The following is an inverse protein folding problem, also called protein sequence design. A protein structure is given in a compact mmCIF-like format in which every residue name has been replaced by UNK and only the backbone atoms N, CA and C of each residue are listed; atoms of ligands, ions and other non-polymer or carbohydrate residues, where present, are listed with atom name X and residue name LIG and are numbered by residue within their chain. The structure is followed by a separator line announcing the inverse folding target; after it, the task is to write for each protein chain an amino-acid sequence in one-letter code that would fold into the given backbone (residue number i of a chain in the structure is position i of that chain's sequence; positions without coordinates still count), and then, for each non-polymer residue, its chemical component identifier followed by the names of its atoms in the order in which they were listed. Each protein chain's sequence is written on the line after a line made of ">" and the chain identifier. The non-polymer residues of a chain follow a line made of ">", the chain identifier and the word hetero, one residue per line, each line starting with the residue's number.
data_IF_268985932122
#
_entry.id   IF_268985932122
#
_cell.length_a   1.000
_cell.length_b   1.000
_cell.length_c   1.000
_cell.angle_alpha   90.00
_cell.angle_beta   90.00
_cell.angle_gamma   90.00
#
_symmetry.space_group_name_H-M   'P 1'
#
loop_
_entity.id
_entity.type
_entity.pdbx_description
1 polymer ?
#
# COMPACT_ATOMS: atom_id res chain seq x y z
N UNK A 1 -0.59 -5.56 -16.36
CA UNK A 1 0.61 -5.96 -15.44
C UNK A 1 0.37 -5.43 -14.31
N UNK A 2 -0.19 -3.70 -14.08
CA UNK A 2 -0.87 -3.17 -12.55
C UNK A 2 -1.25 -3.83 -11.49
N UNK A 3 -3.00 -4.75 -12.41
CA UNK A 3 -3.48 -5.67 -11.41
C UNK A 3 -2.74 -6.96 -10.95
N UNK A 4 -1.54 -7.34 -11.65
CA UNK A 4 -1.51 -8.67 -11.28
C UNK A 4 -0.32 -8.53 -9.97
N UNK A 5 0.48 -7.25 -10.17
CA UNK A 5 1.32 -6.77 -8.97
C UNK A 5 0.39 -6.17 -7.84
N UNK A 6 -0.68 -5.45 -7.98
CA UNK A 6 -1.85 -5.28 -6.96
C UNK A 6 -2.09 -6.24 -6.05
N UNK A 7 -2.82 -7.69 -6.58
CA UNK A 7 -3.03 -8.68 -6.04
C UNK A 7 -2.06 -9.35 -5.77
N UNK A 8 -0.85 -9.74 -6.11
CA UNK A 8 0.15 -10.50 -5.47
C UNK A 8 1.25 -10.02 -4.68
N UNK A 9 1.00 -8.10 -4.59
CA UNK A 9 1.65 -7.27 -3.46
C UNK A 9 1.45 -8.31 -2.08
N UNK A 10 0.18 -7.86 -1.89
CA UNK A 10 -0.50 -8.00 -0.16
C UNK A 10 0.18 -9.46 0.23
N UNK A 11 -0.67 -10.53 -0.84
CA UNK A 11 -0.56 -11.83 -0.92
C UNK A 11 1.14 -11.83 -0.35
N UNK A 12 2.35 -11.10 -1.74
CA UNK A 12 3.48 -11.80 -0.67
C UNK A 12 4.33 -10.76 0.65
N UNK A 13 3.42 -10.30 0.43
CA UNK A 13 3.81 -9.37 1.92
C UNK A 13 3.59 -10.34 3.57
N UNK A 14 1.93 -11.15 3.28
CA UNK A 14 1.45 -11.83 4.48
C UNK A 14 2.46 -13.31 4.81
N UNK A 15 3.78 -13.61 3.57
CA UNK A 15 5.04 -14.30 3.65
C UNK A 15 5.69 -13.74 4.53
N UNK A 16 6.35 -12.73 4.31
CA UNK A 16 6.83 -11.91 5.15
C UNK A 16 6.65 -11.49 6.85
N UNK A 17 5.48 -11.25 7.06
CA UNK A 17 5.12 -10.85 8.00
C UNK A 17 4.89 -12.61 8.95
N UNK A 18 4.61 -13.74 8.10
CA UNK A 18 4.74 -14.99 8.99
C UNK A 18 6.18 -15.36 9.25
N UNK A 19 7.42 -14.44 8.33
CA UNK A 19 8.97 -14.49 8.45
C UNK A 19 8.94 -13.79 9.63
N UNK A 20 8.61 -12.70 10.34
CA UNK A 20 8.63 -12.01 11.15
C UNK A 20 8.23 -12.66 12.46
N UNK A 21 7.10 -13.28 12.56
CA UNK A 21 6.03 -14.10 13.50
C UNK A 21 6.89 -14.94 13.71
N UNK A 22 7.52 -16.18 12.86
CA UNK A 22 8.26 -16.89 13.44
C UNK A 22 9.49 -16.75 14.10
N UNK A 23 10.37 -15.58 13.61
CA UNK A 23 11.98 -14.95 14.59
C UNK A 23 11.28 -14.53 15.81
N UNK A 24 10.13 -13.77 16.16
CA UNK A 24 9.58 -13.13 17.08
C UNK A 24 8.78 -14.57 18.00
N UNK A 25 8.80 -15.77 17.64
CA UNK A 25 9.05 -16.83 18.28
C UNK A 25 9.71 -17.65 18.58
N UNK A 26 11.14 -17.06 18.20
CA UNK A 26 12.88 -18.07 18.07
C UNK A 26 12.59 -18.47 17.24
N UNK A 27 12.26 -19.09 16.03
CA UNK A 27 12.73 -19.47 15.11
C UNK A 27 13.23 -19.01 13.85
N UNK A 28 14.00 -20.34 13.74
CA UNK A 28 15.27 -19.72 12.35
C UNK A 28 14.28 -19.60 10.84
N UNK A 29 13.14 -19.17 10.45
CA UNK A 29 12.88 -19.31 8.80
C UNK A 29 14.18 -19.01 8.31
N UNK A 30 13.64 -20.39 7.90
CA UNK A 30 14.98 -20.49 5.96
C UNK A 30 14.06 -19.45 4.71
N UNK A 31 14.82 -19.31 4.20
CA UNK A 31 14.11 -18.61 2.70
C UNK A 31 12.71 -18.99 1.98
N UNK A 32 13.74 -20.64 2.03
CA UNK A 32 12.47 -21.62 1.19
C UNK A 32 11.13 -22.01 2.04
N UNK A 33 10.85 -21.49 3.74
CA UNK A 33 10.36 -21.76 4.93
C UNK A 33 9.16 -20.52 4.15
N UNK A 34 9.69 -19.54 4.18
CA UNK A 34 9.26 -18.28 3.90
C UNK A 34 8.53 -17.88 2.83
N UNK A 35 9.08 -18.64 1.43
CA UNK A 35 8.41 -18.90 0.11
C UNK A 35 7.36 -20.14 -0.08
N UNK A 36 7.38 -20.91 0.65
CA UNK A 36 7.04 -22.26 0.82
C UNK A 36 5.41 -21.23 1.44
N UNK A 37 5.68 -20.74 2.76
CA UNK A 37 4.39 -20.10 3.79
C UNK A 37 3.69 -19.35 2.53
N UNK A 38 4.40 -18.36 2.01
CA UNK A 38 4.00 -17.45 0.84
C UNK A 38 2.66 -18.99 0.18
N UNK A 39 3.00 -19.56 -0.13
CA UNK A 39 1.40 -20.38 -1.16
C UNK A 39 0.83 -21.05 -0.34
N UNK A 40 1.09 -21.21 0.45
CA UNK A 40 0.19 -21.75 1.91
C UNK A 40 -0.24 -20.69 2.86
N UNK A 41 -0.47 -19.70 3.49
CA UNK A 41 -0.61 -18.43 4.28
C UNK A 41 -1.90 -17.63 3.19
N UNK A 42 -1.26 -17.40 1.45
CA UNK A 42 -2.37 -16.74 0.67
C UNK A 42 -3.61 -17.49 0.22
N UNK A 43 -3.28 -18.73 0.54
CA UNK A 43 -5.05 -19.31 0.22
C UNK A 43 -5.82 -18.75 1.36
N UNK A 44 -5.36 -18.48 2.86
CA UNK A 44 -6.54 -18.18 3.40
C UNK A 44 -7.52 -17.38 3.42
N UNK A 45 -9.05 -17.52 3.14
CA UNK A 45 -10.27 -16.40 2.40
C UNK A 45 -9.83 -14.96 3.18
N UNK A 46 -9.43 -14.95 4.33
CA UNK A 46 -9.61 -13.63 4.88
C UNK A 46 -8.43 -12.25 4.22
N UNK A 47 -7.15 -12.94 4.24
CA UNK A 47 -6.34 -12.06 2.78
C UNK A 47 -6.40 -11.69 1.59
N UNK A 48 -7.20 -12.78 1.19
CA UNK A 48 -7.24 -12.60 -0.44
C UNK A 48 -8.48 -11.56 -0.38
N UNK A 49 -9.37 -11.50 0.58
CA UNK A 49 -10.83 -10.57 0.73
C UNK A 49 -9.94 -9.30 0.75
N UNK A 50 -8.82 -9.15 2.02
CA UNK A 50 -8.32 -7.22 2.32
C UNK A 50 -7.75 -7.37 1.11
N UNK A 51 -6.80 -8.13 0.18
CA UNK A 51 -6.78 -7.51 -1.24
C UNK A 51 -7.46 -7.58 -1.91
N UNK A 52 -8.76 -7.99 -2.29
CA UNK A 52 -9.71 -7.28 -3.12
C UNK A 52 -10.02 -5.91 -2.75
N UNK A 53 -9.91 -5.63 -1.57
CA UNK A 53 -10.57 -4.23 -1.10
C UNK A 53 -9.63 -3.52 -1.48
N UNK A 54 -8.15 -3.66 -1.29
CA UNK A 54 -7.27 -2.54 -1.78
C UNK A 54 -7.25 -2.54 -3.26
N UNK A 55 -7.28 -3.39 -3.96
CA UNK A 55 -7.35 -3.62 -5.59
C UNK A 55 -8.86 -3.15 -6.09
N UNK A 56 -9.93 -2.39 -5.11
CA UNK A 56 -11.59 -1.89 -5.66
C UNK A 56 -10.77 -0.35 -5.63
N UNK A 57 -9.88 0.01 -4.20
CA UNK A 57 -9.45 1.24 -4.14
C UNK A 57 -8.87 1.31 -5.05
N UNK A 58 -7.64 0.94 -5.85
CA UNK A 58 -6.69 1.22 -6.53
C UNK A 58 -7.53 1.69 -8.05
N UNK A 59 -8.64 0.58 -8.12
CA UNK A 59 -9.22 0.96 -9.27
C UNK A 59 -10.28 1.94 -9.12
N UNK A 60 -10.86 2.36 -8.08
CA UNK A 60 -11.36 3.97 -8.40
C UNK A 60 -10.32 5.02 -8.47
N UNK A 61 -9.06 4.45 -7.70
CA UNK A 61 -8.03 5.70 -8.17
C UNK A 61 -8.16 6.13 -9.32
N UNK A 62 -7.55 4.53 -10.25
CA UNK A 62 -7.97 4.40 -11.43
C UNK A 62 -8.18 5.55 -12.46
N UNK A 63 -9.85 4.74 -11.94
CA UNK A 63 -10.95 5.65 -12.79
C UNK A 63 -11.40 7.16 -12.47
N UNK A 64 -10.63 7.68 -11.31
CA UNK A 64 -11.22 8.83 -10.98
C UNK A 64 -9.83 9.94 -11.41
N UNK A 65 -8.99 9.33 -11.02
CA UNK A 65 -7.59 9.92 -12.07
C UNK A 65 -7.71 10.61 -13.15
N UNK A 66 -8.38 10.18 -14.39
CA UNK A 66 -8.54 10.93 -15.61
C UNK A 66 -10.06 11.56 -15.82
N UNK A 67 -10.54 11.42 -15.16
CA UNK A 67 -11.50 12.51 -14.67
C UNK A 67 -11.44 13.87 -13.88
N UNK A 68 -10.94 13.78 -12.73
CA UNK A 68 -9.85 14.68 -11.74
C UNK A 68 -9.38 15.70 -13.11
N UNK A 69 -8.25 14.46 -13.59
CA UNK A 69 -7.33 15.71 -15.09
C UNK A 69 -8.17 16.42 -16.43
N UNK A 70 -9.48 15.86 -16.58
CA UNK A 70 -10.40 16.24 -17.74
C UNK A 70 -11.03 17.26 -16.84
N UNK A 71 -11.46 17.13 -15.85
CA UNK A 71 -12.51 18.45 -15.46
C UNK A 71 -11.45 19.82 -15.28
N UNK A 72 -10.09 20.06 -15.14
CA UNK A 72 -9.09 20.98 -14.70
C UNK A 72 -8.55 21.66 -16.55
N UNK A 73 -8.72 19.95 -17.31
CA UNK A 73 -8.32 20.83 -18.85
C UNK A 73 -9.30 20.93 -19.70
N UNK A 74 -10.30 21.08 -19.31
CA UNK A 74 -11.82 21.44 -20.30
C UNK A 74 -11.51 22.19 -21.57
N UNK A 75 -10.16 23.01 -21.62
CA UNK A 75 -9.81 23.81 -22.86
C UNK A 75 -9.86 23.28 -23.93
N UNK A 76 -8.55 21.93 -23.94
CA UNK A 76 -7.88 21.05 -24.85
C UNK A 76 -8.98 19.80 -25.00
N UNK A 77 -9.54 19.48 -25.80
CA UNK A 77 -10.57 17.82 -26.02
C UNK A 77 -9.29 16.89 -26.60
N UNK A 78 -8.33 17.05 -26.07
CA UNK A 78 -6.71 15.65 -26.68
C UNK A 78 -6.67 15.57 -24.79
N UNK A 79 -8.02 14.46 -24.68
CA UNK A 79 -7.61 14.08 -23.30
C UNK A 79 -6.61 13.14 -23.52
N UNK A 80 -5.16 13.37 -23.48
CA UNK A 80 -4.00 12.96 -23.30
C UNK A 80 -3.85 12.82 -24.89
N UNK A 81 -2.30 13.04 -25.96
CA UNK A 81 -2.25 13.13 -26.87
C UNK A 81 -2.03 11.25 -27.32
N UNK A 82 -2.56 10.96 -28.44
CA UNK A 82 -2.46 9.59 -28.51
C UNK A 82 -1.66 8.67 -28.40
N UNK A 83 -0.48 9.42 -28.27
CA UNK A 83 1.02 9.15 -28.07
C UNK A 83 1.63 9.03 -26.20
N UNK A 84 0.51 9.42 -25.89
CA UNK A 84 0.57 9.59 -24.33
C UNK A 84 0.02 8.75 -22.93
N UNK A 85 0.59 8.62 -22.10
CA UNK A 85 -0.46 7.65 -20.94
C UNK A 85 -0.82 9.03 -19.89
N UNK A 86 -1.97 9.21 -19.37
CA UNK A 86 -2.73 9.47 -18.08
C UNK A 86 -1.81 9.81 -17.03
N UNK A 87 -0.90 9.16 -16.94
CA UNK A 87 0.10 8.84 -15.75
C UNK A 87 1.12 10.30 -16.41
N UNK A 88 1.58 9.84 -17.54
CA UNK A 88 2.82 10.93 -18.28
C UNK A 88 2.08 12.38 -18.81
N UNK A 89 1.07 12.55 -18.82
CA UNK A 89 0.46 14.07 -18.70
C UNK A 89 0.26 14.63 -17.34
N UNK A 90 -0.13 13.78 -16.20
CA UNK A 90 0.02 14.14 -15.01
C UNK A 90 1.24 14.38 -14.37
N UNK A 91 2.21 13.79 -15.16
CA UNK A 91 3.40 13.98 -14.69
C UNK A 91 4.56 15.36 -15.38
N UNK A 92 3.99 15.80 -16.47
CA UNK A 92 4.11 17.02 -17.07
C UNK A 92 3.59 18.10 -16.19
N UNK A 93 2.54 18.26 -16.15
CA UNK A 93 1.77 19.28 -15.36
C UNK A 93 2.22 19.39 -14.14
N UNK A 94 2.65 18.10 -13.44
CA UNK A 94 3.29 18.44 -12.51
C UNK A 94 4.66 19.21 -12.29
N UNK A 95 5.65 18.78 -13.85
CA UNK A 95 7.03 19.53 -13.87
C UNK A 95 6.59 20.32 -14.44
N UNK A 96 5.68 21.52 -15.34
CA UNK A 96 5.89 22.52 -15.68
C UNK A 96 5.29 23.68 -14.61
N UNK A 97 4.22 23.19 -13.93
CA UNK A 97 3.34 23.95 -12.85
C UNK A 97 2.36 24.39 -13.96
N UNK A 98 2.09 24.47 -14.96
CA UNK A 98 0.99 25.12 -15.89
C UNK A 98 -0.16 24.99 -14.98
N UNK A 99 -0.66 23.95 -14.83
CA UNK A 99 -1.69 23.56 -14.14
C UNK A 99 -2.08 23.48 -12.90
N UNK A 100 -1.50 24.57 -11.83
CA UNK A 100 -1.36 24.54 -10.70
C UNK A 100 -3.27 23.91 -10.06
N UNK A 101 -3.81 24.28 -10.11
CA UNK A 101 -5.60 24.03 -9.63
C UNK A 101 -5.62 22.35 -9.85
N UNK A 102 -5.09 21.81 -10.82
CA UNK A 102 -5.05 20.26 -11.32
C UNK A 102 -4.26 19.32 -10.17
N UNK A 103 -2.75 20.03 -10.43
CA UNK A 103 -1.67 19.64 -9.29
C UNK A 103 -2.59 19.47 -8.02
N UNK A 104 -3.02 20.65 -7.48
CA UNK A 104 -2.94 20.27 -6.06
C UNK A 104 -4.46 19.66 -5.52
N UNK A 105 -5.95 19.99 -6.44
CA UNK A 105 -6.91 18.73 -6.48
C UNK A 105 -6.52 17.12 -6.86
N UNK A 106 -5.49 17.40 -7.29
CA UNK A 106 -4.95 15.79 -7.46
C UNK A 106 -3.73 15.34 -6.52
N UNK A 107 -3.34 16.13 -5.78
CA UNK A 107 -2.64 15.97 -4.60
C UNK A 107 -3.36 15.59 -3.33
N UNK A 108 -4.07 16.41 -3.67
CA UNK A 108 -5.18 16.18 -2.32
C UNK A 108 -6.22 14.74 -2.45
N UNK A 109 -6.51 14.52 -3.48
CA UNK A 109 -7.29 13.28 -3.75
C UNK A 109 -6.65 12.15 -3.49
N UNK A 110 -5.21 12.19 -4.67
CA UNK A 110 -4.03 10.96 -4.23
C UNK A 110 -3.81 10.92 -2.75
N UNK A 111 -3.92 11.51 -1.84
CA UNK A 111 -3.62 11.92 -0.53
C UNK A 111 -4.46 11.05 0.71
N UNK A 112 -5.98 11.58 0.02
CA UNK A 112 -6.88 10.88 0.42
C UNK A 112 -7.22 9.47 0.76
N UNK A 113 -7.14 9.02 -1.05
CA UNK A 113 -7.14 7.85 -1.08
C UNK A 113 -5.91 6.78 -0.85
N UNK A 114 -5.06 7.83 -0.97
CA UNK A 114 -3.33 6.41 -0.10
C UNK A 114 -3.61 6.74 1.26
N UNK A 115 -4.44 7.43 2.28
CA UNK A 115 -4.30 7.46 3.52
C UNK A 115 -5.16 6.43 4.27
N UNK A 116 -6.75 6.84 3.48
CA UNK A 116 -7.34 5.51 3.54
C UNK A 116 -7.09 4.38 3.32
N UNK A 117 -6.69 3.60 2.27
CA UNK A 117 -5.48 2.63 1.65
C UNK A 117 -4.91 2.02 2.87
N UNK A 118 -4.21 3.01 3.15
CA UNK A 118 -2.97 2.94 4.48
C UNK A 118 -3.40 2.42 5.55
N UNK A 119 -4.97 3.06 6.10
CA UNK A 119 -5.28 2.96 7.26
C UNK A 119 -6.41 1.38 7.74
N UNK A 120 -6.74 0.97 6.44
CA UNK A 120 -7.60 -0.13 6.46
C UNK A 120 -5.92 -1.15 6.08
N UNK A 121 -5.14 -0.98 5.77
CA UNK A 121 -4.27 -2.45 5.66
C UNK A 121 -3.26 -2.64 6.42
N UNK A 122 -2.59 -0.85 7.22
CA UNK A 122 -1.29 -1.56 8.01
C UNK A 122 -1.46 -2.53 9.34
N UNK A 123 -2.12 -2.87 9.92
CA UNK A 123 -2.69 -3.95 10.61
C UNK A 123 -3.49 -4.98 10.43
N UNK A 124 -4.17 -4.86 9.32
CA UNK A 124 -5.21 -5.74 8.97
C UNK A 124 -4.42 -7.01 8.78
N UNK A 125 -3.86 -7.09 8.08
CA UNK A 125 -3.07 -8.35 7.06
C UNK A 125 -2.33 -8.75 8.39
N UNK A 126 -1.65 -8.29 9.46
CA UNK A 126 -0.50 -8.69 10.43
C UNK A 126 -2.10 -9.37 11.45
N UNK A 127 -2.69 -8.64 11.56
CA UNK A 127 -3.97 -9.04 12.44
C UNK A 127 -4.82 -10.32 11.95
N UNK A 128 -5.32 -10.71 10.85
CA UNK A 128 -5.67 -11.50 10.11
C UNK A 128 -4.66 -13.04 10.54
N UNK A 129 -3.32 -12.59 10.06
CA UNK A 129 -2.22 -13.76 10.08
C UNK A 129 -1.73 -14.21 11.95
N UNK A 130 -1.93 -13.26 12.69
CA UNK A 130 -1.76 -13.70 13.91
C UNK A 130 -2.76 -14.14 14.62
N UNK A 131 -4.32 -13.11 14.59
CA UNK A 131 -5.11 -13.59 14.87
C UNK A 131 -6.14 -14.92 14.47
N UNK A 132 -5.96 -14.91 13.40
CA UNK A 132 -7.15 -15.88 12.41
C UNK A 132 -8.47 -15.07 12.05
N UNK A 133 -8.51 -13.64 12.29
CA UNK A 133 -10.04 -12.62 12.26
C UNK A 133 -10.37 -12.70 11.42
N UNK A 134 -11.83 -12.29 11.09
CA UNK A 134 -12.63 -11.96 9.63
C UNK A 134 -12.01 -10.87 9.67
N UNK A 135 -12.06 -10.52 8.16
CA UNK A 135 -11.66 -9.26 7.86
C UNK A 135 -11.73 -8.01 8.18
N UNK A 136 -12.86 -8.00 8.59
CA UNK A 136 -14.33 -6.89 8.29
C UNK A 136 -13.57 -6.19 10.03
N UNK A 137 -13.39 -7.07 11.49
CA UNK A 137 -12.95 -6.92 12.39
C UNK A 137 -11.69 -6.51 12.17
N UNK A 138 -10.79 -7.22 11.10
CA UNK A 138 -9.30 -6.66 11.13
C UNK A 138 -9.26 -4.97 10.58
N UNK A 139 -10.39 -5.18 9.52
CA UNK A 139 -10.59 -3.39 9.10
C UNK A 139 -10.59 -2.30 10.26
N UNK A 140 -11.97 -2.83 10.53
CA UNK A 140 -12.08 -1.79 11.96
C UNK A 140 -10.93 -2.05 12.93
N UNK A 141 -10.42 -2.48 13.10
CA UNK A 141 -9.87 -2.70 14.26
C UNK A 141 -8.61 -1.63 13.76
N UNK A 142 -7.88 -1.87 12.83
CA UNK A 142 -6.93 -1.26 11.84
C UNK A 142 -7.40 0.08 11.98
N UNK A 143 -8.24 0.58 11.43
CA UNK A 143 -9.04 2.21 11.49
C UNK A 143 -8.94 2.88 12.95
N UNK A 144 -9.46 2.15 13.86
CA UNK A 144 -9.58 2.35 15.47
C UNK A 144 -8.35 2.82 16.33
N UNK A 145 -7.41 1.71 15.56
CA UNK A 145 -5.69 2.09 15.66
C UNK A 145 -5.04 3.22 15.38
N UNK A 146 -5.51 3.41 14.25
CA UNK A 146 -4.91 4.42 13.39
C UNK A 146 -5.59 5.73 14.10
N UNK A 147 -6.85 5.81 14.34
CA UNK A 147 -7.61 6.98 14.38
C UNK A 147 -7.07 7.47 16.02
N UNK A 148 -7.18 6.28 17.04
CA UNK A 148 -6.65 6.64 18.67
C UNK A 148 -5.36 6.79 18.51
N UNK A 149 -3.92 6.54 17.37
CA UNK A 149 -2.47 6.93 17.71
C UNK A 149 -2.14 7.88 16.64
N UNK A 150 -2.95 9.06 16.39
CA UNK A 150 -3.10 9.90 15.61
C UNK A 150 -1.15 10.52 15.41
N UNK A 151 -0.51 10.52 17.13
CA UNK A 151 0.91 10.76 16.44
C UNK A 151 1.42 10.13 16.07
N UNK A 152 1.82 8.63 16.45
CA UNK A 152 2.11 7.46 15.47
C UNK A 152 2.01 7.59 14.09
N UNK A 153 0.64 7.68 13.68
CA UNK A 153 -0.25 7.97 12.09
C UNK A 153 0.95 8.91 11.73
N UNK A 154 0.91 10.51 12.29
CA UNK A 154 2.13 11.05 12.11
C UNK A 154 2.98 10.85 11.23
N UNK A 155 3.84 10.08 11.92
CA UNK A 155 5.11 9.79 11.77
C UNK A 155 5.08 8.67 11.09
N UNK A 156 4.65 8.05 10.99
CA UNK A 156 4.98 6.55 10.73
C UNK A 156 4.45 6.54 9.13
N UNK A 157 3.10 7.02 8.62
CA UNK A 157 2.37 7.26 6.73
C UNK A 157 3.69 7.54 6.47
N UNK A 158 4.08 8.89 6.95
CA UNK A 158 5.35 10.15 5.72
C UNK A 158 6.87 8.93 5.99
N UNK A 159 6.81 8.36 6.86
CA UNK A 159 8.04 7.24 6.96
C UNK A 159 7.94 6.20 5.98
N UNK A 160 6.76 5.78 5.97
CA UNK A 160 6.46 4.68 5.36
C UNK A 160 6.47 5.27 3.69
N UNK A 161 6.15 6.18 3.69
CA UNK A 161 5.69 6.91 2.13
C UNK A 161 7.03 7.23 1.43
N UNK A 162 8.24 7.60 2.30
CA UNK A 162 9.43 8.53 2.06
C UNK A 162 10.49 7.25 1.83
N UNK A 163 10.11 6.21 2.55
CA UNK A 163 10.88 4.87 2.34
C UNK A 163 10.53 3.93 0.63
N UNK A 164 9.21 4.12 0.70
CA UNK A 164 8.77 3.83 -0.69
C UNK A 164 9.27 4.25 -2.08
N UNK A 165 8.73 5.78 -1.97
CA UNK A 165 8.91 6.41 -2.66
C UNK A 165 10.49 7.23 -3.20
N UNK A 166 11.30 6.98 -1.96
CA UNK A 166 12.87 6.83 -2.15
C UNK A 166 13.17 5.27 -2.74
N UNK A 167 12.77 4.36 -2.64
CA UNK A 167 13.56 3.55 -3.36
C UNK A 167 12.57 3.26 -4.83
N UNK A 168 11.43 3.37 -5.17
CA UNK A 168 10.96 3.66 -6.38
C UNK A 168 11.82 4.94 -6.91
N UNK A 169 11.56 5.99 -6.99
CA UNK A 169 12.89 7.17 -7.64
C UNK A 169 13.79 6.40 -8.10
N UNK A 170 14.44 6.34 -6.76
CA UNK A 170 16.24 5.82 -6.60
C UNK A 170 16.58 4.53 -7.88
N UNK A 171 15.37 3.63 -7.70
CA UNK A 171 15.44 2.14 -8.85
C UNK A 171 14.70 2.37 -9.63
N UNK A 172 14.05 3.19 -10.49
CA UNK A 172 13.46 3.51 -11.42
C UNK A 172 14.19 3.02 -12.73
N UNK A 173 15.55 3.07 -13.26
CA UNK A 173 16.04 2.40 -13.97
C UNK A 173 16.18 1.32 -13.79
N UNK A 174 16.53 0.20 -12.65
CA UNK A 174 16.95 -0.99 -12.37
C UNK A 174 15.46 -1.38 -12.20
N UNK A 175 14.51 -1.34 -12.54
CA UNK A 175 12.95 -1.48 -12.69
C UNK A 175 12.56 -2.14 -10.83
N UNK A 176 12.78 -0.83 -10.29
CA UNK A 176 12.34 -0.56 -9.19
C UNK A 176 13.10 -1.85 -7.96
N UNK A 177 14.03 -2.68 -8.11
CA UNK A 177 14.65 -3.58 -7.57
C UNK A 177 14.98 -2.77 -5.99
N UNK A 178 14.74 -1.66 -5.71
CA UNK A 178 14.78 -1.20 -4.24
C UNK A 178 13.85 -1.77 -3.23
N UNK A 179 12.42 -2.07 -3.75
CA UNK A 179 11.32 -2.55 -2.93
C UNK A 179 11.74 -4.30 -2.57
N UNK A 180 12.62 -4.65 -3.26
CA UNK A 180 12.98 -5.90 -2.48
C UNK A 180 13.72 -5.65 -1.22
N UNK A 181 14.32 -4.62 -1.29
CA UNK A 181 14.87 -4.36 0.12
C UNK A 181 14.00 -3.76 1.23
N UNK A 182 13.19 -2.94 0.23
CA UNK A 182 12.62 -1.74 2.00
C UNK A 182 11.44 -2.68 2.14
N UNK A 183 10.40 -3.88 1.28
CA UNK A 183 9.59 -4.42 1.22
C UNK A 183 9.06 -5.50 2.85
N UNK A 184 10.72 -6.07 2.91
CA UNK A 184 10.99 -7.00 4.53
C UNK A 184 11.11 -6.36 5.58
N UNK A 185 11.71 -4.82 5.20
CA UNK A 185 12.15 -4.27 6.59
C UNK A 185 10.51 -3.18 6.82
N UNK A 186 9.96 -3.06 5.79
CA UNK A 186 8.81 -2.60 6.57
C UNK A 186 7.90 -3.65 6.84
N UNK A 187 7.29 -4.73 6.38
CA UNK A 187 6.59 -5.88 6.84
C UNK A 187 7.29 -6.02 8.65
N UNK A 188 8.87 -6.44 8.64
CA UNK A 188 9.18 -6.53 9.86
C UNK A 188 9.28 -5.21 10.75
N UNK A 189 8.55 -3.94 10.39
CA UNK A 189 8.29 -2.73 11.69
C UNK A 189 7.13 -2.90 11.79
N UNK A 190 6.34 -3.08 10.40
CA UNK A 190 5.05 -2.91 10.66
C UNK A 190 4.11 -4.10 11.84
N UNK A 191 5.26 -5.28 11.52
CA UNK A 191 4.93 -6.52 12.43
C UNK A 191 4.89 -5.79 14.24
N UNK A 192 6.59 -5.42 14.21
CA UNK A 192 6.92 -4.89 15.53
C UNK A 192 5.69 -4.32 16.11
N UNK A 193 5.43 -3.27 15.09
CA UNK A 193 4.47 -2.05 15.33
C UNK A 193 3.08 -2.59 15.72
N UNK A 194 2.55 -3.70 15.07
CA UNK A 194 1.06 -4.06 15.35
C UNK A 194 1.54 -5.10 16.71
N UNK A 195 2.35 -5.70 17.45
CA UNK A 195 2.22 -6.53 18.59
C UNK A 195 2.73 -5.60 19.41
N UNK A 196 3.30 -4.36 19.36
CA UNK A 196 3.37 -3.37 20.42
C UNK A 196 1.94 -2.75 20.65
N UNK A 197 1.14 -2.66 19.52
CA UNK A 197 0.10 -1.55 19.56
C UNK A 197 -1.34 -2.53 19.92
N UNK A 198 -1.43 -4.06 19.43
CA UNK A 198 -2.22 -4.66 19.23
C UNK A 198 -2.26 -5.90 20.46
N UNK A 199 -0.69 -6.87 20.08
CA UNK A 199 -0.88 -8.01 20.65
C UNK A 199 -1.16 -7.85 21.96
N UNK A 200 -1.76 -6.99 22.73
CA UNK A 200 -1.61 -7.05 23.92
C UNK A 200 -3.35 -7.31 24.50
N UNK A 201 -3.98 -7.82 23.53
CA UNK A 201 -5.82 -7.92 23.53
C UNK A 201 -5.56 -9.23 23.64
N UNK A 202 -5.63 -9.87 25.00
CA UNK A 202 -5.95 -11.18 25.38
C UNK A 202 -7.87 -11.37 25.03
#
# INVERSE_FOLDING_TARGET
>A
MAVIILLLGPISAMSLYDASRRRAAGESPSILTVFSAAFKANGSCPSIFLSVILVVLAIAWMMFSPLIYAVFNTGTLNIVSENQTVVQAILADITSGDNRGFVIAYFIFTTVVGLIAFMISWFSFPMVLDKDCDPFTAVVTSLKAAMTNKIIMLIWVPTVGILVLGALVLTVNFYFVGLVFIIPVLAHATWHAYKSMIGELK
#
